data_IF_418474859917
#
_entry.id   IF_418474859917
#
_cell.length_a   1.000
_cell.length_b   1.000
_cell.length_c   1.000
_cell.angle_alpha   90.00
_cell.angle_beta   90.00
_cell.angle_gamma   90.00
#
_symmetry.space_group_name_H-M   'P 1'
#
loop_
_entity.id
_entity.type
_entity.pdbx_description
1 polymer ?
#
# COMPACT_ATOMS: atom_id res chain seq x y z
N UNK A 1 -2.70 4.23 -1.26
CA UNK A 1 -1.88 3.67 -2.31
C UNK A 1 -1.45 4.21 -3.43
N UNK A 2 -2.72 4.63 -3.90
CA UNK A 2 -2.65 5.53 -5.47
C UNK A 2 -1.32 6.16 -5.68
N UNK A 3 -1.51 7.32 -4.59
CA UNK A 3 -0.78 8.70 -4.93
C UNK A 3 0.63 8.30 -4.35
N UNK A 4 1.16 7.23 -3.81
CA UNK A 4 2.44 6.26 -3.11
C UNK A 4 2.49 5.31 -4.55
N UNK A 5 1.96 5.27 -5.29
CA UNK A 5 2.45 4.33 -6.49
C UNK A 5 2.80 5.22 -7.58
N UNK A 6 1.83 6.06 -7.43
CA UNK A 6 2.61 7.54 -8.32
C UNK A 6 3.70 8.46 -8.61
N UNK A 7 4.07 8.43 -6.87
CA UNK A 7 5.54 8.89 -6.28
C UNK A 7 6.60 7.83 -6.71
N UNK A 8 6.27 6.67 -6.73
CA UNK A 8 7.11 5.65 -6.96
C UNK A 8 7.30 5.08 -8.40
N UNK A 9 6.03 5.41 -9.14
CA UNK A 9 6.33 4.61 -10.28
C UNK A 9 5.53 5.66 -11.92
N UNK A 10 5.88 6.99 -11.41
CA UNK A 10 5.34 8.21 -12.01
C UNK A 10 3.69 8.78 -11.95
N UNK A 11 3.48 9.22 -12.69
CA UNK A 11 2.30 10.28 -13.02
C UNK A 11 0.80 9.34 -13.35
N UNK A 12 1.94 8.70 -14.25
CA UNK A 12 0.73 7.94 -15.36
C UNK A 12 1.01 6.05 -14.81
N UNK A 13 -0.02 5.67 -14.40
CA UNK A 13 -0.05 4.17 -14.12
C UNK A 13 -0.55 3.07 -15.37
N UNK A 14 -1.01 3.63 -16.53
CA UNK A 14 -1.55 3.40 -17.27
C UNK A 14 -0.31 2.22 -18.06
N UNK A 15 -0.79 0.40 -18.29
CA UNK A 15 0.49 -0.63 -18.53
C UNK A 15 1.25 -1.03 -17.77
N UNK A 16 1.21 -0.40 -16.61
CA UNK A 16 1.64 -1.39 -15.45
C UNK A 16 0.96 -2.84 -15.32
N UNK A 17 1.70 -3.54 -14.73
CA UNK A 17 1.23 -5.04 -14.15
C UNK A 17 1.16 -4.86 -12.66
N UNK A 18 0.13 -4.58 -11.92
CA UNK A 18 0.11 -4.93 -10.42
C UNK A 18 -0.25 -6.45 -10.15
N UNK A 19 0.28 -7.10 -8.90
CA UNK A 19 -0.04 -7.90 -8.10
C UNK A 19 -0.89 -7.52 -6.83
N UNK A 20 -1.98 -7.91 -6.89
CA UNK A 20 -2.95 -7.67 -5.30
C UNK A 20 -3.48 -9.02 -4.83
N UNK A 21 -3.04 -8.82 -3.73
CA UNK A 21 -2.94 -10.19 -2.74
C UNK A 21 -4.75 -9.05 -1.77
N UNK A 22 -5.20 -10.64 -1.58
CA UNK A 22 -6.72 -10.25 -1.30
C UNK A 22 -7.66 -9.06 -1.83
N UNK A 23 -8.92 -10.10 -1.55
CA UNK A 23 -9.90 -9.37 -2.05
C UNK A 23 -10.66 -8.68 -1.41
N UNK A 24 -10.55 -8.21 -0.32
CA UNK A 24 -11.58 -7.63 0.95
C UNK A 24 -12.16 -6.04 -0.03
N UNK A 25 -12.34 -5.38 1.44
CA UNK A 25 -12.50 -4.04 0.47
C UNK A 25 -11.55 -2.96 -0.01
N UNK A 26 -10.83 -3.35 1.23
CA UNK A 26 -9.68 -2.40 0.77
C UNK A 26 -8.88 -2.74 -1.25
N UNK A 27 -8.80 -4.29 -1.16
CA UNK A 27 -8.00 -4.96 -2.47
C UNK A 27 -9.57 -4.52 -3.58
N UNK A 28 -10.37 -4.58 -3.25
CA UNK A 28 -11.59 -4.69 -4.39
C UNK A 28 -11.46 -3.62 -4.82
N UNK A 29 -11.64 -2.22 -3.70
CA UNK A 29 -11.71 -0.24 -4.37
C UNK A 29 -10.11 -0.39 -5.24
N UNK A 30 -9.18 -0.52 -4.41
CA UNK A 30 -7.72 -0.39 -5.10
C UNK A 30 -8.41 -0.97 -6.55
N UNK A 31 -8.09 -2.27 -6.80
CA UNK A 31 -8.06 -2.70 -8.18
C UNK A 31 -8.94 -2.05 -9.58
N UNK A 32 -10.90 -1.61 -8.80
CA UNK A 32 -11.46 -0.92 -9.37
C UNK A 32 -10.69 0.88 -10.33
N UNK A 33 -10.18 1.22 -8.99
CA UNK A 33 -9.31 2.66 -9.37
C UNK A 33 -8.29 2.24 -10.07
N UNK A 34 -7.80 1.40 -10.44
CA UNK A 34 -6.18 0.73 -10.77
C UNK A 34 -6.55 0.26 -12.36
N UNK A 35 -7.33 -0.10 -12.55
CA UNK A 35 -8.05 -0.53 -13.85
C UNK A 35 -8.87 0.44 -14.53
N UNK A 36 -9.60 1.49 -13.72
CA UNK A 36 -9.85 2.66 -14.66
C UNK A 36 -8.52 3.34 -15.10
N UNK A 37 -7.52 3.48 -14.12
CA UNK A 37 -6.27 4.04 -14.67
C UNK A 37 -5.61 3.48 -15.79
N UNK A 38 -6.13 2.01 -16.16
CA UNK A 38 -5.48 1.45 -17.33
C UNK A 38 -4.11 0.12 -17.04
N UNK A 39 -4.34 -0.02 -15.25
CA UNK A 39 -3.49 -0.97 -14.96
C UNK A 39 -4.33 -2.54 -15.12
N UNK A 40 -2.73 -3.32 -15.30
CA UNK A 40 -3.42 -4.63 -15.31
C UNK A 40 -3.31 -5.25 -14.01
N UNK A 41 -4.06 -5.93 -13.66
CA UNK A 41 -4.04 -6.83 -12.29
C UNK A 41 -4.33 -7.98 -11.84
N UNK A 42 -2.91 -8.40 -11.75
CA UNK A 42 -2.85 -9.91 -11.17
C UNK A 42 -3.21 -10.40 -10.10
N UNK A 43 -4.35 -10.67 -9.79
CA UNK A 43 -4.78 -10.93 -8.24
C UNK A 43 -4.81 -12.39 -7.95
N UNK A 44 -4.87 -12.29 -6.34
CA UNK A 44 -4.73 -14.01 -5.37
C UNK A 44 -5.65 -13.30 -4.39
N UNK A 45 -6.64 -14.31 -4.07
CA UNK A 45 -7.43 -14.68 -2.77
C UNK A 45 -7.71 -15.85 -2.57
N UNK A 46 -7.60 -16.13 -1.11
CA UNK A 46 -7.87 -16.98 -1.08
C UNK A 46 -9.22 -18.01 -0.70
N UNK A 47 -10.17 -17.01 -1.34
CA UNK A 47 -11.60 -17.62 -1.61
C UNK A 47 -11.55 -17.45 -3.26
N UNK A 48 -11.32 -18.38 -4.07
CA UNK A 48 -10.87 -18.40 -5.43
C UNK A 48 -12.37 -18.01 -5.83
N UNK A 49 -13.44 -19.02 -5.43
CA UNK A 49 -14.95 -18.58 -6.21
C UNK A 49 -15.37 -17.76 -5.75
N UNK A 50 -15.11 -16.48 -4.66
CA UNK A 50 -15.51 -15.40 -4.71
C UNK A 50 -14.66 -14.67 -5.60
N UNK A 51 -13.17 -14.56 -5.31
CA UNK A 51 -12.29 -14.22 -6.51
C UNK A 51 -12.85 -13.98 -8.19
N UNK A 52 -13.02 -15.42 -8.54
CA UNK A 52 -13.89 -15.57 -9.69
C UNK A 52 -15.35 -14.62 -9.93
N UNK A 53 -15.94 -14.44 -9.26
CA UNK A 53 -16.86 -13.75 -9.16
C UNK A 53 -16.34 -12.22 -9.54
N UNK A 54 -15.89 -11.82 -8.36
CA UNK A 54 -15.21 -10.24 -8.83
C UNK A 54 -14.24 -10.11 -9.81
N UNK A 55 -13.49 -10.91 -10.41
CA UNK A 55 -12.80 -10.69 -11.66
C UNK A 55 -13.87 -10.85 -12.84
N UNK A 56 -14.76 -11.60 -12.84
CA UNK A 56 -15.99 -11.53 -13.97
C UNK A 56 -16.72 -9.86 -13.94
N UNK A 57 -16.93 -9.65 -12.68
CA UNK A 57 -17.77 -8.50 -12.37
C UNK A 57 -16.96 -7.21 -12.56
N UNK A 58 -15.38 -7.16 -12.10
CA UNK A 58 -14.59 -6.26 -12.87
C UNK A 58 -14.40 -6.53 -14.29
N UNK A 59 -13.82 -7.48 -15.00
CA UNK A 59 -13.91 -7.55 -16.53
C UNK A 59 -15.04 -7.26 -17.18
N UNK A 60 -16.34 -7.08 -16.56
CA UNK A 60 -17.58 -6.70 -17.30
C UNK A 60 -18.30 -4.94 -17.25
N UNK A 61 -17.92 -4.84 -15.78
CA UNK A 61 -17.91 -3.39 -15.61
C UNK A 61 -16.75 -2.07 -16.02
N UNK A 62 -15.79 -2.86 -16.53
CA UNK A 62 -14.67 -1.75 -17.05
C UNK A 62 -14.80 -1.42 -18.25
N UNK A 63 -14.48 -0.06 -18.20
CA UNK A 63 -14.37 0.48 -20.16
C UNK A 63 -13.80 0.19 -20.97
N UNK A 64 -14.87 -0.57 -21.96
CA UNK A 64 -14.35 -1.13 -23.44
C UNK A 64 -13.29 -0.55 -24.05
N UNK A 65 -12.80 0.97 -24.02
CA UNK A 65 -11.57 1.61 -24.26
C UNK A 65 -10.45 1.55 -23.12
N UNK A 66 -10.41 0.66 -22.18
CA UNK A 66 -9.51 0.17 -21.68
C UNK A 66 -8.73 -0.76 -21.78
N UNK A 67 -7.83 -1.02 -22.46
CA UNK A 67 -6.99 -2.65 -22.47
C UNK A 67 -6.70 -3.57 -21.22
N UNK A 68 -7.01 -2.67 -20.36
CA UNK A 68 -6.46 -3.04 -19.14
C UNK A 68 -6.96 -4.07 -18.78
N UNK A 69 -6.53 -5.18 -17.80
CA UNK A 69 -7.32 -6.70 -17.46
C UNK A 69 -7.18 -7.06 -16.06
N UNK A 70 -8.50 -7.77 -15.87
CA UNK A 70 -8.15 -8.23 -14.16
C UNK A 70 -8.00 -9.89 -14.52
N UNK A 71 -6.76 -10.72 -13.96
CA UNK A 71 -6.47 -11.88 -13.82
C UNK A 71 -6.21 -12.73 -12.90
N UNK A 72 -7.02 -13.49 -12.23
CA UNK A 72 -7.08 -14.47 -11.26
C UNK A 72 -6.30 -15.97 -10.87
N UNK A 73 -5.36 -15.41 -9.85
CA UNK A 73 -4.22 -16.85 -9.98
C UNK A 73 -4.71 -17.54 -9.26
N UNK A 74 -4.39 -19.27 -9.13
CA UNK A 74 -4.99 -19.84 -7.68
C UNK A 74 -3.57 -20.09 -7.22
N UNK A 75 -2.21 -20.00 -7.61
CA UNK A 75 -1.58 -19.80 -6.70
C UNK A 75 -0.93 -18.49 -6.08
N UNK A 76 -0.22 -17.91 -5.01
CA UNK A 76 -0.02 -17.06 -4.37
C UNK A 76 1.37 -16.75 -5.13
N UNK A 77 2.49 -17.61 -5.34
CA UNK A 77 3.48 -17.72 -5.75
C UNK A 77 3.55 -17.55 -7.43
N UNK A 78 2.58 -18.08 -8.05
CA UNK A 78 2.38 -17.15 -9.69
C UNK A 78 1.98 -16.05 -9.39
N UNK A 79 1.07 -15.54 -8.73
CA UNK A 79 0.62 -14.33 -8.36
C UNK A 79 1.82 -12.92 -8.39
N UNK A 80 2.69 -13.57 -7.40
CA UNK A 80 3.97 -12.51 -6.96
C UNK A 80 4.75 -12.47 -8.19
N UNK A 81 4.85 -13.47 -9.34
CA UNK A 81 6.28 -13.73 -10.14
C UNK A 81 5.11 -12.85 -11.06
N UNK A 82 4.25 -12.48 -11.55
CA UNK A 82 3.17 -12.38 -12.64
C UNK A 82 3.89 -10.50 -12.55
N UNK A 83 4.27 -9.93 -11.54
CA UNK A 83 4.50 -8.80 -11.43
C UNK A 83 5.79 -8.12 -10.90
N UNK A 84 6.16 -6.90 -11.08
CA UNK A 84 6.98 -6.14 -10.36
C UNK A 84 6.72 -5.54 -9.49
N UNK A 85 5.39 -4.52 -9.25
CA UNK A 85 4.86 -4.28 -8.05
C UNK A 85 3.33 -5.36 -7.41
N UNK A 86 4.05 -5.50 -6.51
CA UNK A 86 3.06 -6.37 -5.28
C UNK A 86 2.60 -5.34 -4.55
N UNK A 87 1.04 -5.69 -4.27
CA UNK A 87 0.27 -4.97 -3.11
C UNK A 87 -0.14 -6.02 -2.22
N UNK A 88 0.10 -6.24 -0.85
CA UNK A 88 -0.84 -6.99 0.24
C UNK A 88 -2.24 -5.76 1.01
N UNK A 89 -2.93 -6.50 0.29
CA UNK A 89 -4.22 -6.34 1.48
C UNK A 89 -4.94 -6.94 1.89
N UNK A 90 -4.89 -7.88 2.21
CA UNK A 90 -5.86 -8.99 2.81
C UNK A 90 -5.68 -8.78 4.43
N UNK A 91 -6.57 -9.15 4.94
CA UNK A 91 -6.26 -10.12 6.73
C UNK A 91 -5.74 -11.26 6.63
N UNK A 92 -5.23 -11.54 6.04
CA UNK A 92 -4.36 -12.96 6.54
C UNK A 92 -3.10 -12.70 7.46
N UNK A 93 -3.05 -13.59 8.30
CA UNK A 93 -1.66 -13.22 9.21
C UNK A 93 -0.66 -14.25 8.54
N UNK A 94 0.25 -13.90 8.45
CA UNK A 94 2.16 -14.76 8.52
C UNK A 94 1.94 -15.34 7.46
N UNK A 95 1.26 -15.06 6.15
CA UNK A 95 0.78 -15.94 4.81
C UNK A 95 2.21 -15.84 3.79
N UNK A 96 2.94 -14.98 4.04
CA UNK A 96 4.42 -14.63 3.01
C UNK A 96 5.78 -14.59 4.29
N UNK A 97 6.18 -15.88 4.37
CA UNK A 97 7.54 -15.92 5.08
C UNK A 97 8.68 -15.83 4.35
N UNK A 98 9.84 -16.28 5.22
CA UNK A 98 11.17 -16.32 4.57
C UNK A 98 11.08 -17.00 2.72
N UNK A 99 10.40 -18.03 2.53
CA UNK A 99 10.55 -18.51 1.61
C UNK A 99 10.01 -18.07 0.30
N UNK A 100 9.62 -16.74 0.27
CA UNK A 100 9.38 -15.68 -0.73
C UNK A 100 9.90 -14.99 -0.96
N UNK A 101 11.51 -14.86 0.14
CA UNK A 101 12.45 -13.72 -0.13
C UNK A 101 12.98 -13.85 -1.78
N UNK A 102 13.52 -14.99 -2.58
CA UNK A 102 13.71 -14.88 -3.54
C UNK A 102 12.85 -14.43 -4.66
N UNK A 103 11.31 -15.01 -4.43
CA UNK A 103 10.43 -14.57 -5.47
C UNK A 103 10.07 -13.20 -5.57
N UNK A 104 10.44 -12.49 -4.62
CA UNK A 104 10.25 -10.92 -4.57
C UNK A 104 11.80 -10.47 -4.92
N UNK A 105 12.72 -10.71 -5.63
CA UNK A 105 13.93 -9.99 -5.81
C UNK A 105 13.89 -9.23 -7.16
N UNK A 106 12.92 -9.48 -7.60
CA UNK A 106 12.99 -8.68 -8.90
C UNK A 106 11.94 -8.05 -8.73
N UNK A 107 10.98 -7.26 -7.65
CA UNK A 107 10.19 -6.68 -7.31
C UNK A 107 10.86 -4.92 -7.10
N UNK A 108 10.17 -4.39 -8.17
CA UNK A 108 10.46 -2.59 -8.22
C UNK A 108 9.56 -2.12 -6.74
N UNK A 109 8.59 -2.44 -6.59
CA UNK A 109 7.49 -1.89 -5.31
C UNK A 109 6.82 -3.11 -4.77
N UNK A 110 7.08 -3.13 -3.11
CA UNK A 110 6.07 -4.13 -2.38
C UNK A 110 5.38 -3.18 -1.48
N UNK A 111 4.40 -3.11 -1.45
CA UNK A 111 3.56 -2.42 -0.42
C UNK A 111 2.73 -3.09 0.32
N UNK A 112 2.67 -2.92 1.77
CA UNK A 112 1.86 -4.06 2.93
C UNK A 112 0.93 -2.92 3.49
N UNK A 113 -0.36 -3.34 2.84
CA UNK A 113 -1.64 -2.78 3.09
C UNK A 113 -2.28 -3.55 4.55
N UNK A 114 -1.85 -4.67 4.11
CA UNK A 114 -2.88 -5.86 5.33
C UNK A 114 -2.51 -5.84 6.83
N UNK A 115 -0.94 -5.46 7.06
CA UNK A 115 -0.38 -5.20 7.75
C UNK A 115 0.19 -6.46 8.39
N UNK A 116 -0.37 -7.64 8.56
CA UNK A 116 -0.16 -8.83 9.78
C UNK A 116 0.17 -9.64 7.97
N UNK A 117 0.20 -9.85 7.06
CA UNK A 117 1.24 -10.97 6.36
C UNK A 117 1.88 -11.46 6.51
N UNK A 118 2.96 -10.41 6.24
CA UNK A 118 4.65 -10.53 6.36
C UNK A 118 4.95 -11.07 7.49
N UNK A 119 5.95 -12.28 7.74
CA UNK A 119 6.55 -12.28 8.99
C UNK A 119 7.76 -11.81 9.23
N UNK A 120 7.98 -11.49 10.51
CA UNK A 120 8.79 -10.81 11.29
C UNK A 120 10.16 -11.37 10.75
N UNK A 121 10.57 -12.45 10.42
CA UNK A 121 11.70 -13.01 9.28
C UNK A 121 11.65 -12.60 8.24
N UNK A 122 10.58 -12.32 7.29
CA UNK A 122 10.44 -11.87 6.16
C UNK A 122 10.71 -10.88 6.02
N UNK A 123 10.70 -9.59 7.02
CA UNK A 123 10.89 -7.93 6.79
C UNK A 123 12.23 -8.11 7.39
N UNK A 124 12.97 -8.58 8.13
CA UNK A 124 14.11 -8.51 8.44
C UNK A 124 15.00 -8.93 7.57
N UNK A 125 14.85 -9.95 6.42
CA UNK A 125 15.80 -10.90 5.30
C UNK A 125 14.92 -9.56 4.15
N UNK A 126 14.21 -9.00 3.85
CA UNK A 126 13.91 -8.24 2.73
C UNK A 126 15.12 -6.73 3.33
N UNK A 127 14.79 -5.67 4.65
CA UNK A 127 16.29 -5.38 5.00
C UNK A 127 17.06 -5.59 4.19
N UNK A 128 17.69 -6.81 4.84
CA UNK A 128 19.03 -7.20 4.24
C UNK A 128 19.29 -7.31 2.76
N UNK A 129 18.34 -7.12 2.28
CA UNK A 129 18.45 -7.77 0.53
C UNK A 129 18.20 -6.18 -0.32
N UNK A 130 17.62 -4.88 0.48
CA UNK A 130 18.15 -3.92 0.07
C UNK A 130 16.19 -3.46 -0.71
N UNK A 131 15.58 -4.36 -0.69
CA UNK A 131 14.51 -4.17 -1.45
C UNK A 131 13.30 -3.23 -0.97
N UNK A 132 12.59 -2.33 -2.20
CA UNK A 132 11.77 -1.73 -1.71
C UNK A 132 10.21 -2.08 -1.04
N UNK A 133 10.70 -1.93 0.25
CA UNK A 133 9.42 -2.28 1.08
C UNK A 133 8.95 -1.59 1.51
N UNK A 134 7.68 -1.32 1.42
CA UNK A 134 6.57 0.05 2.09
C UNK A 134 5.66 -0.96 2.77
N UNK A 135 5.29 -0.48 4.07
CA UNK A 135 4.24 -0.62 4.82
C UNK A 135 3.38 0.84 5.46
N UNK A 136 2.04 0.69 4.56
CA UNK A 136 1.10 1.83 4.58
C UNK A 136 0.21 1.21 6.04
N UNK A 137 0.18 1.89 7.01
CA UNK A 137 -0.69 2.40 8.14
C UNK A 137 -1.51 3.62 8.00
N UNK A 138 -2.97 2.68 7.96
CA UNK A 138 -3.84 4.01 7.87
C UNK A 138 -4.89 4.35 8.58
N UNK A 139 -4.08 3.73 9.96
CA UNK A 139 -5.03 4.03 11.10
C UNK A 139 -4.86 5.50 11.65
N UNK A 140 -3.57 5.80 11.44
CA UNK A 140 -3.26 7.47 12.22
C UNK A 140 -3.98 8.10 11.08
N UNK A 141 -4.18 7.87 9.86
CA UNK A 141 -4.98 8.89 9.19
C UNK A 141 -5.93 9.07 8.51
N UNK A 142 -6.64 7.97 9.18
CA UNK A 142 -8.01 7.81 9.30
C UNK A 142 -8.81 8.67 10.29
N UNK A 143 -8.31 8.89 11.38
CA UNK A 143 -7.99 9.82 12.69
C UNK A 143 -8.11 11.18 12.15
N UNK A 144 -7.04 11.65 11.41
CA UNK A 144 -6.73 12.53 10.87
C UNK A 144 -7.71 12.86 9.44
N UNK A 145 -7.92 12.28 8.92
CA UNK A 145 -9.41 12.15 7.64
C UNK A 145 -10.33 12.78 8.40
N UNK A 146 -10.57 11.90 9.39
CA UNK A 146 -11.84 12.47 10.17
C UNK A 146 -11.71 13.89 10.76
N UNK A 147 -10.87 13.91 11.13
CA UNK A 147 -10.98 14.95 12.17
C UNK A 147 -10.41 16.78 10.77
N UNK A 148 -10.34 16.23 9.90
CA UNK A 148 -10.09 17.33 8.65
C UNK A 148 -11.78 17.37 8.24
N UNK A 149 -12.33 16.71 8.18
CA UNK A 149 -13.84 16.41 7.48
C UNK A 149 -14.76 16.77 8.52
N UNK A 150 -14.21 17.14 10.06
CA UNK A 150 -15.23 17.55 10.81
C UNK A 150 -15.18 18.77 11.36
N UNK A 151 -13.53 19.31 11.76
CA UNK A 151 -13.21 20.20 11.14
C UNK A 151 -12.64 20.89 10.36
N UNK A 152 -12.98 21.79 9.39
CA UNK A 152 -12.03 22.32 7.87
C UNK A 152 -10.78 23.44 8.43
N UNK A 153 -11.36 23.49 9.43
CA UNK A 153 -10.09 25.28 9.38
C UNK A 153 -9.16 25.73 10.13
N UNK A 154 -8.89 24.27 11.06
CA UNK A 154 -8.00 24.83 12.16
C UNK A 154 -7.05 23.77 12.94
N UNK A 155 -7.03 22.24 11.95
CA UNK A 155 -6.17 21.53 12.41
C UNK A 155 -5.26 20.70 11.87
N UNK A 156 -4.90 21.38 10.43
CA UNK A 156 -3.80 20.69 9.55
C UNK A 156 -2.36 21.86 10.17
N UNK A 157 -2.62 22.66 11.13
CA UNK A 157 -1.43 23.90 12.00
C UNK A 157 -1.13 22.79 12.91
N UNK A 158 -2.37 21.57 13.48
CA UNK A 158 -2.04 21.28 14.74
C UNK A 158 -1.31 19.73 14.76
N UNK A 159 -1.70 19.37 13.61
CA UNK A 159 -1.61 17.70 13.59
C UNK A 159 0.02 17.39 12.79
N UNK A 160 -0.22 18.96 11.58
CA UNK A 160 1.40 18.79 11.16
C UNK A 160 2.64 20.02 11.87
N UNK A 161 1.78 20.30 12.90
CA UNK A 161 3.07 21.36 13.78
C UNK A 161 4.14 20.42 13.90
N UNK A 162 5.48 21.59 13.33
CA UNK A 162 6.77 21.00 13.64
C UNK A 162 7.30 22.51 14.91
N UNK A 163 8.18 21.90 15.68
CA UNK A 163 8.77 22.57 16.32
C UNK A 163 10.23 22.28 16.66
N UNK A 164 11.24 23.31 16.64
CA UNK A 164 12.64 23.11 16.36
C UNK A 164 12.81 22.80 18.11
N UNK A 165 13.29 21.76 18.48
CA UNK A 165 14.08 21.17 20.03
C UNK A 165 15.07 22.08 20.18
N UNK A 166 16.10 22.13 19.22
CA UNK A 166 17.49 22.77 19.11
C UNK A 166 17.86 22.67 17.82
N UNK A 167 18.86 23.44 17.58
CA UNK A 167 19.65 23.60 16.08
C UNK A 167 19.76 22.34 14.82
N UNK A 168 19.42 21.45 15.85
CA UNK A 168 19.43 19.83 14.68
C UNK A 168 18.26 19.13 14.76
N UNK A 169 17.32 19.51 15.53
CA UNK A 169 16.39 18.41 16.01
C UNK A 169 15.38 19.16 15.76
N UNK A 170 14.36 18.68 14.64
CA UNK A 170 12.64 18.90 14.56
C UNK A 170 11.78 17.93 15.64
N UNK A 171 11.08 18.32 16.00
CA UNK A 171 9.87 17.47 16.17
C UNK A 171 8.60 17.89 15.54
N UNK A 172 8.37 16.76 15.30
CA UNK A 172 6.85 16.55 13.97
C UNK A 172 5.58 15.79 14.72
N UNK A 173 4.55 16.37 14.51
CA UNK A 173 3.25 15.62 14.89
C UNK A 173 2.90 14.97 13.78
N UNK A 174 2.41 13.56 13.99
CA UNK A 174 2.06 13.07 13.04
C UNK A 174 2.35 12.61 12.26
N UNK A 175 4.02 12.08 12.12
CA UNK A 175 4.98 11.32 10.91
C UNK A 175 4.71 11.25 9.85
N UNK A 176 3.89 12.29 9.30
CA UNK A 176 3.91 12.31 8.03
C UNK A 176 4.44 13.09 6.79
N UNK A 177 5.12 13.87 7.68
CA UNK A 177 6.26 14.92 6.53
C UNK A 177 7.94 14.84 7.02
N UNK A 178 8.29 14.14 7.88
CA UNK A 178 9.31 14.16 8.36
C UNK A 178 10.50 14.05 7.24
N UNK A 179 11.55 14.39 7.80
CA UNK A 179 13.27 14.32 6.72
C UNK A 179 13.74 13.36 8.03
N UNK A 180 14.38 12.74 7.07
CA UNK A 180 15.24 12.20 8.42
C UNK A 180 16.41 12.43 9.35
N UNK A 181 16.47 12.27 10.18
CA UNK A 181 16.89 12.80 11.71
C UNK A 181 16.08 13.80 12.14
N UNK A 182 14.23 14.06 11.71
CA UNK A 182 13.57 14.24 12.88
C UNK A 182 12.84 13.49 13.75
N UNK A 183 12.61 13.86 14.69
CA UNK A 183 11.98 13.10 15.35
C UNK A 183 10.12 13.07 15.85
N UNK A 184 9.54 11.86 15.79
CA UNK A 184 8.09 12.11 16.12
C UNK A 184 7.73 12.24 17.16
N UNK A 185 6.60 12.87 17.35
CA UNK A 185 5.64 13.03 18.40
C UNK A 185 4.38 12.90 18.18
N UNK A 186 3.61 12.88 19.38
CA UNK A 186 2.05 13.12 19.27
C UNK A 186 1.71 14.09 19.40
N UNK A 187 2.23 15.25 19.97
CA UNK A 187 2.36 16.75 19.74
C UNK A 187 3.46 17.35 19.88
N UNK A 188 4.20 17.89 18.61
CA UNK A 188 5.11 18.94 18.68
C UNK A 188 5.25 20.03 19.55
N UNK A 189 4.31 21.00 19.14
CA UNK A 189 4.27 21.77 20.70
C UNK A 189 3.89 21.55 22.19
N UNK A 190 3.79 20.16 22.03
CA UNK A 190 3.45 20.27 23.72
C UNK A 190 4.14 18.26 23.40
N UNK A 191 5.43 17.99 23.27
CA UNK A 191 5.68 16.56 23.49
C UNK A 191 5.44 16.24 25.03
N UNK A 192 4.97 14.95 25.25
CA UNK A 192 5.18 14.03 26.30
C UNK A 192 5.96 12.91 26.14
#
# INVERSE_FOLDING_TARGET
>A
AINLLREELGNNLSGNNITIVGLGSIGFQLSLSLIREGVNINCFTKDYTKGLIIANSINTIRSEYTLASFNLYKSLRTAILSSKIFIESSSAINNIDKSFVDDFQLHRLILDIGKQAFTKDYVENISLKSLNFKRLDISNTLTELIYRKLYPSNISDVISSKSNYNSRINLISGGWKGLPGDIVVDDAKCPR
#
